data_IF_606916448865
#
_entry.id   IF_606916448865
#
_cell.length_a   1.000
_cell.length_b   1.000
_cell.length_c   1.000
_cell.angle_alpha   90.00
_cell.angle_beta   90.00
_cell.angle_gamma   90.00
#
_symmetry.space_group_name_H-M   'P 1'
#
loop_
_entity.id
_entity.type
_entity.pdbx_description
1 polymer ?
#
# COMPACT_ATOMS: atom_id res chain seq x y z
N UNK A 1 -11.82 7.51 2.00
CA UNK A 1 -11.28 8.70 0.59
C UNK A 1 -10.01 7.96 -0.07
N UNK A 2 -10.53 8.69 -1.32
CA UNK A 2 -9.28 8.21 -2.80
C UNK A 2 -8.15 8.61 -2.22
N UNK A 3 -7.29 8.22 -2.53
CA UNK A 3 -5.66 8.76 -2.26
C UNK A 3 -4.76 8.02 -3.51
N UNK A 4 -3.78 8.86 -4.28
CA UNK A 4 -3.19 8.29 -4.69
C UNK A 4 -1.48 8.26 -4.20
N UNK A 5 -1.01 7.07 -4.11
CA UNK A 5 1.07 7.35 -3.84
C UNK A 5 1.75 6.48 -5.06
N UNK A 6 2.75 7.91 -5.12
CA UNK A 6 3.40 7.42 -6.17
C UNK A 6 4.92 6.49 -5.92
N UNK A 7 5.14 5.61 -6.36
CA UNK A 7 6.15 4.68 -5.84
C UNK A 7 7.66 4.37 -6.84
N UNK A 8 8.35 4.76 -6.30
CA UNK A 8 9.78 4.54 -7.34
C UNK A 8 10.25 2.69 -7.70
N UNK A 9 10.13 2.11 -8.60
CA UNK A 9 11.19 1.33 -8.64
C UNK A 9 11.95 1.09 -9.65
N UNK A 10 13.40 1.00 -9.23
CA UNK A 10 14.10 0.99 -10.33
C UNK A 10 14.35 2.80 -11.03
N UNK A 11 14.15 3.31 -12.43
CA UNK A 11 14.00 4.62 -12.90
C UNK A 11 12.32 4.98 -13.42
N UNK A 12 11.62 4.02 -12.64
CA UNK A 12 10.28 4.57 -13.34
C UNK A 12 9.87 4.55 -12.12
N UNK A 13 8.45 5.85 -11.78
CA UNK A 13 7.39 6.12 -11.18
C UNK A 13 6.13 5.27 -11.24
N UNK A 14 5.40 4.75 -10.71
CA UNK A 14 4.64 4.20 -10.18
C UNK A 14 3.35 4.92 -9.96
N UNK A 15 1.77 5.30 -10.43
CA UNK A 15 1.24 5.54 -9.12
C UNK A 15 0.01 4.35 -9.22
N UNK A 16 -0.21 4.57 -7.82
CA UNK A 16 -0.74 3.33 -7.17
C UNK A 16 -2.05 3.98 -6.22
N UNK A 17 -3.48 3.50 -7.28
CA UNK A 17 -4.50 4.48 -6.03
C UNK A 17 -4.98 3.26 -4.92
N UNK A 18 -5.17 4.05 -3.70
CA UNK A 18 -5.41 3.51 -2.83
C UNK A 18 -7.16 4.72 -2.45
N UNK A 19 -8.32 3.52 -1.76
CA UNK A 19 -8.59 3.77 -0.94
C UNK A 19 -8.40 3.07 0.52
N UNK A 20 -8.87 4.68 1.15
CA UNK A 20 -8.89 4.20 2.91
C UNK A 20 -10.47 3.96 3.47
N UNK A 21 -10.35 2.63 4.11
CA UNK A 21 -11.77 2.38 4.94
C UNK A 21 -11.03 2.31 6.51
N UNK A 22 -11.88 3.10 7.03
CA UNK A 22 -11.35 3.25 8.86
C UNK A 22 -12.61 2.29 9.62
N UNK A 23 -12.03 0.87 10.12
CA UNK A 23 -12.51 0.02 11.02
C UNK A 23 -12.18 0.57 12.62
N UNK A 24 -13.41 -0.31 13.09
CA UNK A 24 -13.06 0.19 14.29
C UNK A 24 -11.93 0.17 15.34
N UNK A 25 -11.14 -1.08 15.04
CA UNK A 25 -9.95 -1.21 15.49
C UNK A 25 -9.03 -1.74 14.39
N UNK A 26 -8.79 -0.65 13.20
CA UNK A 26 -7.72 -0.83 11.86
C UNK A 26 -8.21 -0.18 11.39
N UNK A 27 -7.05 0.16 10.11
CA UNK A 27 -7.58 0.89 8.58
C UNK A 27 -7.10 -0.02 7.66
N UNK A 28 -8.05 -0.15 6.78
CA UNK A 28 -7.78 -0.94 5.64
C UNK A 28 -7.59 0.16 4.34
N UNK A 29 -6.57 -0.39 4.03
CA UNK A 29 -5.70 0.39 2.88
C UNK A 29 -6.03 -0.23 1.19
N UNK A 30 -7.02 -0.16 0.66
CA UNK A 30 -7.42 -1.31 -0.90
C UNK A 30 -6.40 -0.20 -1.42
N UNK A 31 -5.49 -1.16 -1.92
CA UNK A 31 -4.49 -1.21 -3.12
C UNK A 31 -5.25 -1.68 -4.02
N UNK A 32 -4.90 -0.51 -5.45
CA UNK A 32 -5.00 -0.77 -6.82
C UNK A 32 -3.71 -0.11 -7.43
N UNK A 33 -2.54 -1.22 -7.85
CA UNK A 33 -1.08 -0.84 -8.55
C UNK A 33 -1.50 -0.67 -10.00
N UNK A 34 -1.15 0.46 -10.67
CA UNK A 34 -0.84 0.73 -12.04
C UNK A 34 -0.57 -0.83 -12.95
N UNK A 35 -1.10 -1.00 -14.08
CA UNK A 35 -1.16 -2.29 -14.88
C UNK A 35 0.25 -2.67 -14.93
N UNK A 36 1.23 -2.00 -15.02
CA UNK A 36 3.09 -2.33 -14.21
C UNK A 36 3.36 -3.09 -14.18
N UNK A 37 2.53 -3.32 -12.68
CA UNK A 37 3.01 -3.53 -11.64
C UNK A 37 2.35 -5.55 -11.63
N UNK A 38 1.31 -5.45 -12.63
CA UNK A 38 0.75 -6.31 -12.26
C UNK A 38 1.49 -7.85 -12.40
N UNK A 39 2.33 -7.99 -12.85
CA UNK A 39 3.54 -9.52 -13.02
C UNK A 39 3.89 -9.88 -11.79
N UNK A 40 3.75 -8.40 -10.58
CA UNK A 40 4.64 -8.55 -9.93
C UNK A 40 3.84 -8.87 -8.51
N UNK A 41 2.66 -8.16 -8.84
CA UNK A 41 1.44 -7.69 -7.60
C UNK A 41 -0.45 -8.30 -8.38
N UNK A 42 -0.89 -9.02 -7.68
CA UNK A 42 -2.35 -8.75 -7.84
C UNK A 42 -2.66 -7.70 -8.57
N UNK A 43 -3.72 -7.40 -9.03
CA UNK A 43 -4.55 -6.33 -9.29
C UNK A 43 -5.41 -5.79 -8.61
N UNK A 44 -5.43 -6.35 -7.09
CA UNK A 44 -6.00 -5.96 -5.99
C UNK A 44 -5.43 -6.58 -5.01
N UNK A 45 -5.01 -5.48 -3.60
CA UNK A 45 -5.18 -6.43 -2.62
C UNK A 45 -5.23 -5.27 -1.38
N UNK A 46 -4.93 -5.93 -0.23
CA UNK A 46 -5.49 -4.70 1.29
C UNK A 46 -4.09 -4.93 2.20
N UNK A 47 -3.56 -3.88 1.97
CA UNK A 47 -2.56 -3.49 3.36
C UNK A 47 -3.62 -3.14 4.66
N UNK A 48 -3.48 -4.05 5.75
CA UNK A 48 -4.21 -3.55 6.83
C UNK A 48 -3.40 -3.09 8.05
N UNK A 49 -3.90 -2.01 8.31
CA UNK A 49 -2.63 -1.28 9.41
C UNK A 49 -4.00 -1.76 11.36
N UNK A 50 -3.51 -2.40 12.05
CA UNK A 50 -4.10 -2.25 13.02
C UNK A 50 -3.97 -1.33 14.02
N UNK A 51 -4.72 -0.67 14.72
CA UNK A 51 -4.45 0.37 15.80
C UNK A 51 -3.58 -0.02 16.88
N UNK A 52 -3.44 -1.38 17.49
CA UNK A 52 -2.34 -1.96 18.10
C UNK A 52 -0.86 -2.29 17.55
N UNK A 53 -0.83 -2.19 16.35
CA UNK A 53 0.61 -2.04 15.78
C UNK A 53 0.82 -1.24 14.59
N UNK A 54 2.18 -1.17 14.50
CA UNK A 54 3.06 -0.06 13.91
C UNK A 54 3.43 -0.91 12.71
N UNK A 55 3.12 -2.35 12.56
CA UNK A 55 3.32 -3.11 11.36
C UNK A 55 1.99 -3.38 10.45
N UNK A 56 2.14 -3.46 8.87
CA UNK A 56 0.89 -3.72 8.27
C UNK A 56 0.56 -5.26 8.41
N UNK A 57 -0.12 -5.54 7.79
CA UNK A 57 -0.86 -6.62 7.87
C UNK A 57 -1.54 -6.87 6.03
N UNK A 58 -1.08 -8.27 5.52
CA UNK A 58 -0.95 -7.80 4.01
C UNK A 58 -1.42 -9.51 3.50
N UNK A 59 -2.27 -10.17 2.44
CA UNK A 59 -2.44 -10.86 2.16
C UNK A 59 -1.37 -11.45 1.05
N UNK A 60 0.13 -12.29 1.16
CA UNK A 60 1.38 -12.06 0.55
C UNK A 60 0.90 -13.47 -0.57
N UNK A 61 -0.26 -13.84 -0.73
CA UNK A 61 -0.05 -14.77 -1.68
C UNK A 61 -0.65 -14.18 -3.16
N UNK A 62 -0.07 -14.53 -4.16
CA UNK A 62 0.33 -13.82 -5.10
C UNK A 62 1.32 -13.19 -5.80
N UNK A 63 2.65 -12.27 -4.32
CA UNK A 63 3.00 -11.92 -4.59
C UNK A 63 4.60 -12.56 -4.82
N UNK A 64 4.92 -12.04 -6.24
CA UNK A 64 6.58 -12.11 -6.03
C UNK A 64 7.33 -11.81 -5.08
N UNK A 65 8.80 -11.79 -5.14
CA UNK A 65 9.84 -11.07 -4.14
C UNK A 65 10.03 -9.55 -4.66
N UNK A 66 10.15 -9.37 -5.29
CA UNK A 66 9.90 -8.03 -6.36
C UNK A 66 8.31 -7.18 -5.86
N UNK A 67 7.46 -8.30 -5.63
CA UNK A 67 5.81 -7.97 -5.16
C UNK A 67 6.49 -7.55 -3.87
N UNK A 68 6.80 -8.08 -2.81
CA UNK A 68 7.16 -7.44 -2.01
C UNK A 68 7.55 -6.51 -1.22
N UNK A 69 8.72 -6.03 -2.26
CA UNK A 69 9.38 -4.95 -1.85
C UNK A 69 8.92 -3.45 -2.76
N UNK A 70 7.77 -3.68 -3.37
CA UNK A 70 6.91 -2.65 -3.70
C UNK A 70 5.30 -2.88 -2.62
N UNK A 71 4.98 -3.49 -2.05
CA UNK A 71 4.58 -3.36 -0.82
C UNK A 71 4.97 -2.50 0.33
N UNK A 72 6.39 -3.11 0.48
CA UNK A 72 6.77 -1.87 1.63
C UNK A 72 6.81 -0.54 1.57
N UNK A 73 7.42 -0.52 0.22
CA UNK A 73 7.27 0.92 -0.55
C UNK A 73 5.98 1.59 -0.41
N UNK A 74 5.09 1.11 -0.89
CA UNK A 74 3.66 1.18 -0.82
C UNK A 74 3.42 1.93 1.02
N UNK A 75 3.51 0.67 1.69
CA UNK A 75 3.22 1.24 2.95
C UNK A 75 4.28 2.60 3.65
N UNK A 76 5.39 2.66 3.37
CA UNK A 76 6.77 3.67 3.74
C UNK A 76 5.92 5.07 3.25
N UNK A 77 4.85 5.26 1.94
CA UNK A 77 4.49 6.30 1.55
C UNK A 77 3.29 6.49 2.77
N UNK A 78 2.52 5.42 2.48
CA UNK A 78 1.23 5.77 3.63
C UNK A 78 1.57 5.99 4.75
N UNK A 79 2.80 5.94 5.42
CA UNK A 79 2.86 6.37 6.67
C UNK A 79 3.48 7.64 7.00
N UNK A 80 3.72 7.93 5.77
CA UNK A 80 4.84 9.55 5.82
C UNK A 80 3.53 10.38 5.87
N UNK A 81 2.64 9.63 4.79
CA UNK A 81 1.35 10.77 4.60
C UNK A 81 0.48 10.75 5.94
N UNK A 82 0.04 9.69 6.64
CA UNK A 82 -0.57 9.62 8.01
C UNK A 82 0.15 10.90 8.86
N UNK A 83 1.94 10.77 8.58
CA UNK A 83 2.46 11.44 9.62
C UNK A 83 2.23 13.11 9.64
N UNK A 84 1.82 12.99 8.48
CA UNK A 84 2.11 14.86 8.09
C UNK A 84 0.71 15.21 8.19
N UNK A 85 -0.44 14.22 7.67
CA UNK A 85 -1.93 14.73 8.36
C UNK A 85 -1.80 14.69 9.57
N UNK A 86 -1.20 14.67 10.77
CA UNK A 86 -0.67 14.62 12.30
C UNK A 86 -0.36 16.17 13.06
N UNK A 87 0.86 17.02 11.41
CA UNK A 87 1.30 17.97 11.98
C UNK A 87 1.03 19.44 12.24
#
# INVERSE_FOLDING_TARGET
MNSQVFITQGNMEYMVHMDVERQPNAIVYHIRPHRHLWEQLPETFDIIKPDHSDQPMYNEQGLTGLGKEIVAKIWEQVRLMSAAATA
#
